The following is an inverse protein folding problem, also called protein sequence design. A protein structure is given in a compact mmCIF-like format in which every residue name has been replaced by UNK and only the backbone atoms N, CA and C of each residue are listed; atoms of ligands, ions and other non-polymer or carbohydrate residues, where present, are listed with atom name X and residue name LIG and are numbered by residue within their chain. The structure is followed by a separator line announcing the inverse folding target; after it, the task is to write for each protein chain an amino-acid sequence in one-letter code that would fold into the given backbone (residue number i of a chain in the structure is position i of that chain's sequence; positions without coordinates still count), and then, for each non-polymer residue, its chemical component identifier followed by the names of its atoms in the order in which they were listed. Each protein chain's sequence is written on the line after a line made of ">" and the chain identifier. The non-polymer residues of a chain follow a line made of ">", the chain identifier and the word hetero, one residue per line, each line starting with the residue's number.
data_IF_886663524988
#
_entry.id   IF_886663524988
#
_cell.length_a   1.000
_cell.length_b   1.000
_cell.length_c   1.000
_cell.angle_alpha   90.00
_cell.angle_beta   90.00
_cell.angle_gamma   90.00
#
_symmetry.space_group_name_H-M   'P 1'
#
loop_
_entity.id
_entity.type
_entity.pdbx_description
1 polymer ?
#
# COMPACT_ATOMS: atom_id res chain seq x y z
N UNK A 1 -10.78 -2.20 -23.70
CA UNK A 1 -11.05 -2.20 -22.42
C UNK A 1 -11.02 -2.35 -21.37
N UNK A 2 -9.48 -1.93 -20.66
CA UNK A 2 -8.60 -2.43 -19.39
C UNK A 2 -9.76 -3.31 -18.52
N UNK A 3 -9.82 -4.43 -18.05
CA UNK A 3 -10.61 -5.29 -17.14
C UNK A 3 -10.04 -4.91 -15.85
N UNK A 4 -10.76 -4.10 -14.76
CA UNK A 4 -10.75 -3.81 -13.30
C UNK A 4 -11.33 -5.19 -12.43
N UNK A 5 -10.21 -5.61 -11.91
CA UNK A 5 -10.87 -7.03 -10.90
C UNK A 5 -10.86 -5.61 -9.63
N UNK A 6 -11.68 -6.04 -8.39
CA UNK A 6 -12.08 -6.32 -7.02
C UNK A 6 -10.81 -7.06 -6.13
N UNK A 7 -10.08 -6.68 -5.66
CA UNK A 7 -8.98 -7.55 -5.01
C UNK A 7 -9.09 -6.74 -3.46
N UNK A 8 -8.94 -8.10 -2.61
CA UNK A 8 -8.81 -7.75 -0.96
C UNK A 8 -7.27 -6.91 -0.76
N UNK A 9 -7.48 -5.77 0.09
CA UNK A 9 -6.02 -5.24 0.05
C UNK A 9 -4.86 -5.99 1.00
N UNK A 10 -5.30 -7.39 1.69
CA UNK A 10 -4.47 -8.14 2.30
C UNK A 10 -3.99 -9.26 1.34
N UNK A 11 -4.64 -9.31 -0.02
CA UNK A 11 -4.04 -9.97 -0.89
C UNK A 11 -3.15 -9.23 -2.18
N UNK A 12 -3.30 -7.58 -1.88
CA UNK A 12 -2.50 -7.55 -2.72
C UNK A 12 -0.91 -7.36 -2.57
N UNK A 13 -0.50 -7.79 -3.52
CA UNK A 13 1.31 -7.97 -3.74
C UNK A 13 2.18 -7.58 -5.26
N UNK A 14 3.36 -7.56 -5.04
CA UNK A 14 3.93 -7.29 -6.16
C UNK A 14 3.67 -5.99 -6.91
N UNK A 15 3.09 -5.86 -8.36
CA UNK A 15 3.02 -4.73 -9.23
C UNK A 15 1.52 -4.26 -8.77
N UNK A 16 1.09 -4.69 -8.43
CA UNK A 16 -0.84 -4.59 -8.13
C UNK A 16 -0.68 -3.43 -6.71
N UNK A 17 -0.07 -3.90 -5.78
CA UNK A 17 0.45 -3.23 -4.33
C UNK A 17 1.03 -1.92 -4.62
N UNK A 18 1.85 -1.88 -5.44
CA UNK A 18 2.64 -1.29 -6.25
C UNK A 18 1.89 -0.03 -6.67
N UNK A 19 1.21 -0.39 -7.88
CA UNK A 19 0.23 0.78 -8.57
C UNK A 19 -0.73 1.37 -7.40
N UNK A 20 -1.35 0.45 -6.81
CA UNK A 20 -2.42 1.25 -5.46
C UNK A 20 -1.83 2.18 -4.86
N UNK A 21 -0.20 2.13 -4.65
CA UNK A 21 0.66 3.07 -3.11
C UNK A 21 0.67 4.28 -4.43
N UNK A 22 1.00 3.94 -5.59
CA UNK A 22 1.35 4.79 -6.25
C UNK A 22 0.06 6.12 -6.92
N UNK A 23 -0.95 5.48 -7.35
CA UNK A 23 -2.20 6.22 -7.36
C UNK A 23 -3.00 6.59 -6.14
N UNK A 24 -2.43 6.07 -4.95
CA UNK A 24 -2.59 7.24 -3.73
C UNK A 24 -1.84 8.20 -3.41
N UNK A 25 -0.24 7.97 -4.33
CA UNK A 25 0.01 9.16 -3.83
C UNK A 25 0.49 10.12 -5.11
N UNK A 26 0.16 9.78 -6.28
CA UNK A 26 -0.65 10.15 -7.77
C UNK A 26 -1.41 11.49 -7.15
N UNK A 27 -2.51 10.50 -6.68
CA UNK A 27 -3.79 11.49 -6.33
C UNK A 27 -3.27 12.84 -5.60
N UNK A 28 -2.35 13.09 -5.05
CA UNK A 28 -2.11 14.01 -4.34
C UNK A 28 -0.50 14.96 -4.31
N UNK A 29 -0.55 14.77 -5.83
CA UNK A 29 0.41 15.85 -6.15
C UNK A 29 0.30 17.02 -6.98
N UNK A 30 0.47 18.52 -6.88
CA UNK A 30 0.86 19.39 -7.66
C UNK A 30 2.23 19.93 -7.33
N UNK A 31 2.85 20.35 -8.52
CA UNK A 31 4.11 20.85 -8.14
C UNK A 31 5.29 19.86 -7.76
N UNK A 32 6.91 20.00 -7.83
CA UNK A 32 7.23 20.78 -8.77
C UNK A 32 8.49 20.10 -9.81
N UNK A 33 8.82 20.64 -11.10
CA UNK A 33 9.96 19.71 -11.69
C UNK A 33 10.98 19.35 -11.07
N UNK A 34 11.28 17.84 -10.84
CA UNK A 34 12.89 17.54 -11.09
C UNK A 34 12.21 15.68 -11.40
N UNK A 35 13.53 15.18 -12.37
CA UNK A 35 13.62 13.97 -12.56
C UNK A 35 13.95 12.86 -11.68
N UNK A 36 12.79 12.70 -10.94
CA UNK A 36 12.74 11.53 -9.89
C UNK A 36 11.46 10.51 -9.81
N UNK A 37 10.91 10.67 -11.27
CA UNK A 37 8.95 10.44 -10.63
C UNK A 37 8.69 9.04 -11.08
N UNK A 38 9.40 7.93 -10.66
CA UNK A 38 9.62 6.90 -10.62
C UNK A 38 9.59 5.81 -9.49
N UNK A 39 10.29 6.11 -8.84
CA UNK A 39 10.80 5.33 -7.30
C UNK A 39 9.73 5.34 -6.85
N UNK A 40 9.07 3.89 -6.15
CA UNK A 40 7.91 4.02 -5.19
C UNK A 40 8.41 4.45 -3.85
N UNK A 41 7.51 5.01 -3.05
CA UNK A 41 8.21 5.95 -1.44
C UNK A 41 8.64 5.03 -0.50
N UNK A 42 10.25 4.85 0.03
CA UNK A 42 10.37 4.32 0.97
C UNK A 42 9.03 4.16 2.24
N UNK A 43 9.47 2.64 2.73
CA UNK A 43 8.27 2.42 3.74
C UNK A 43 8.60 3.35 4.95
N UNK A 44 9.62 3.90 5.36
CA UNK A 44 10.31 4.77 6.09
C UNK A 44 9.95 5.78 5.81
N UNK A 45 9.81 6.55 4.43
CA UNK A 45 9.31 7.98 4.42
C UNK A 45 7.22 7.45 4.30
N UNK A 46 7.37 6.56 4.39
CA UNK A 46 5.44 6.52 4.27
C UNK A 46 5.09 6.24 5.84
N UNK A 47 5.59 6.05 7.08
CA UNK A 47 6.19 5.87 7.94
C UNK A 47 5.89 6.77 8.87
N UNK A 48 7.03 7.93 8.13
CA UNK A 48 7.01 9.40 8.71
C UNK A 48 6.10 10.06 8.55
N UNK A 49 5.57 10.15 7.22
CA UNK A 49 4.97 11.35 6.53
C UNK A 49 3.04 10.50 7.06
N UNK A 50 2.84 9.50 7.42
CA UNK A 50 1.05 9.66 7.44
C UNK A 50 1.41 8.68 8.86
N UNK A 51 2.55 8.72 9.49
CA UNK A 51 2.37 8.13 11.38
C UNK A 51 1.90 6.41 11.14
N UNK A 52 2.61 5.75 10.11
CA UNK A 52 2.11 4.71 10.14
C UNK A 52 2.77 3.59 11.27
N UNK A 53 2.04 2.62 11.79
CA UNK A 53 2.60 2.01 13.17
C UNK A 53 2.63 0.72 12.80
N UNK A 54 4.15 0.27 13.05
CA UNK A 54 4.78 -0.95 12.46
C UNK A 54 4.90 -1.73 13.96
N UNK A 55 4.62 -3.05 13.91
CA UNK A 55 5.17 -3.99 14.91
C UNK A 55 5.40 -5.35 13.87
N UNK A 56 6.13 -5.91 14.77
CA UNK A 56 7.20 -7.52 14.51
C UNK A 56 5.94 -8.21 15.26
N UNK A 57 5.16 -9.13 14.16
CA UNK A 57 4.04 -9.97 14.67
C UNK A 57 4.55 -11.14 15.58
N UNK A 58 3.67 -12.00 16.18
CA UNK A 58 4.53 -13.18 16.17
C UNK A 58 4.33 -14.41 15.10
N UNK A 59 2.91 -14.40 14.46
CA UNK A 59 2.40 -15.08 14.00
C UNK A 59 2.99 -14.82 12.21
N UNK A 60 2.50 -13.27 11.92
CA UNK A 60 3.20 -13.13 10.90
C UNK A 60 4.03 -11.92 11.09
N UNK A 61 5.32 -11.86 10.19
CA UNK A 61 6.76 -11.39 10.46
C UNK A 61 6.26 -9.49 10.66
N UNK A 62 5.32 -8.99 10.18
CA UNK A 62 5.15 -7.75 9.93
C UNK A 62 3.79 -7.21 9.89
N UNK A 63 3.35 -6.22 10.62
CA UNK A 63 2.16 -5.86 11.09
C UNK A 63 2.00 -4.61 10.90
N UNK A 64 1.17 -3.51 10.26
CA UNK A 64 1.56 -2.14 10.35
C UNK A 64 -0.23 -1.62 10.22
N UNK A 65 -0.32 -0.09 10.83
CA UNK A 65 -1.72 0.31 10.39
C UNK A 65 -1.67 1.74 10.63
N UNK A 66 -2.34 2.13 10.37
CA UNK A 66 -2.69 3.42 9.92
C UNK A 66 -3.87 4.07 10.35
N UNK A 67 -4.46 3.33 10.88
CA UNK A 67 -6.68 3.32 11.30
C UNK A 67 -6.30 3.58 12.98
N UNK A 68 -5.92 3.02 13.87
CA UNK A 68 -5.54 3.33 14.71
C UNK A 68 -6.31 2.44 15.80
N UNK A 69 -6.79 1.39 14.78
CA UNK A 69 -7.68 0.21 15.02
C UNK A 69 -7.14 -0.65 14.90
N UNK A 70 -6.38 -1.93 16.02
CA UNK A 70 -6.28 -2.96 16.08
C UNK A 70 -6.42 -3.95 15.09
N UNK A 71 -8.04 -4.54 14.99
CA UNK A 71 -8.78 -5.29 14.06
C UNK A 71 -8.30 -4.90 12.37
N UNK A 72 -7.57 -3.71 11.61
CA UNK A 72 -7.64 -3.26 10.55
C UNK A 72 -5.80 -3.76 10.45
N UNK A 73 -4.85 -4.22 11.31
CA UNK A 73 -3.65 -4.07 11.01
C UNK A 73 -3.61 -5.24 9.97
N UNK A 74 -2.52 -4.70 8.66
CA UNK A 74 -2.34 -5.22 7.55
C UNK A 74 -1.25 -6.16 7.75
N UNK A 75 -1.00 -7.39 7.92
CA UNK A 75 -0.08 -8.45 7.75
C UNK A 75 0.82 -7.65 6.54
N UNK A 76 2.48 -8.21 6.50
CA UNK A 76 3.19 -8.54 5.01
C UNK A 76 4.51 -9.57 5.58
N UNK A 77 4.88 -10.26 4.67
CA UNK A 77 6.25 -10.94 4.41
C UNK A 77 7.04 -10.07 4.75
N UNK A 78 7.27 -8.42 4.27
CA UNK A 78 8.13 -7.77 4.63
C UNK A 78 7.37 -6.49 5.38
N UNK A 79 8.63 -5.36 6.06
CA UNK A 79 7.69 -4.72 6.63
C UNK A 79 7.13 -3.56 5.53
N UNK A 80 7.83 -3.34 4.06
CA UNK A 80 7.37 -2.46 3.18
C UNK A 80 5.97 -3.13 2.72
N UNK A 81 5.79 -4.74 2.91
CA UNK A 81 4.46 -4.92 2.51
C UNK A 81 3.82 -4.61 3.09
N UNK A 82 3.73 -4.90 4.41
CA UNK A 82 2.80 -4.88 5.78
C UNK A 82 2.59 -2.74 5.60
N UNK A 83 3.37 -1.63 5.70
CA UNK A 83 3.31 -0.58 5.64
C UNK A 83 2.12 -0.30 4.37
N UNK A 84 2.80 -1.10 3.17
CA UNK A 84 2.07 -0.55 1.69
C UNK A 84 0.55 -1.09 2.19
N UNK A 85 0.04 -2.44 2.15
CA UNK A 85 -0.90 -2.35 2.79
C UNK A 85 -1.77 -2.05 4.00
N UNK A 86 -1.48 -1.43 4.81
CA UNK A 86 -1.82 -0.21 5.85
C UNK A 86 -2.61 0.80 5.11
N UNK A 87 -1.45 1.65 4.44
CA UNK A 87 -1.51 2.43 4.00
C UNK A 87 -2.65 2.64 3.01
N UNK A 88 -2.88 1.53 1.90
CA UNK A 88 -4.02 1.21 1.12
C UNK A 88 -5.14 0.75 1.95
N UNK A 89 -4.97 0.19 2.64
CA UNK A 89 -6.68 0.33 3.55
C UNK A 89 -7.05 1.16 4.36
N UNK A 90 -6.14 2.24 4.86
CA UNK A 90 -6.50 2.94 5.65
C UNK A 90 -7.36 4.32 4.59
N UNK A 91 -7.02 4.44 3.06
CA UNK A 91 -6.51 5.34 2.10
C UNK A 91 -8.05 4.74 1.45
N UNK A 92 -8.29 3.75 0.79
CA UNK A 92 -8.83 2.68 -0.56
C UNK A 92 -9.88 1.56 0.36
N UNK A 93 -9.76 1.43 1.55
CA UNK A 93 -10.64 0.89 2.38
C UNK A 93 -10.33 -1.01 2.27
N UNK A 94 -10.76 -2.13 2.42
CA UNK A 94 -11.05 -3.47 2.43
C UNK A 94 -10.57 -3.70 1.32
N UNK A 95 -10.76 -3.19 0.30
CA UNK A 95 -10.78 -3.74 -1.10
C UNK A 95 -11.01 -2.18 -2.39
N UNK A 96 -9.85 -2.69 -3.29
CA UNK A 96 -9.75 -1.75 -4.38
C UNK A 96 -9.93 -2.67 -5.72
N UNK A 97 -10.19 -1.67 -6.76
CA UNK A 97 -10.05 -2.33 -8.02
C UNK A 97 -8.96 -1.96 -8.71
N UNK A 98 -8.20 -3.08 -8.99
CA UNK A 98 -6.92 -3.02 -9.96
C UNK A 98 -7.21 -3.59 -11.03
N UNK A 99 -6.02 -2.89 -12.24
CA UNK A 99 -5.94 -3.62 -13.52
C UNK A 99 -5.90 -4.85 -13.49
N UNK A 100 -6.79 -5.95 -14.34
CA UNK A 100 -6.98 -7.28 -14.09
C UNK A 100 -4.94 -7.93 -14.62
N UNK A 101 -4.78 -7.40 -15.31
CA UNK A 101 -3.20 -7.14 -15.82
C UNK A 101 -1.91 -7.39 -14.57
N UNK A 102 -1.97 -6.79 -13.75
CA UNK A 102 -1.17 -6.90 -12.54
C UNK A 102 -1.90 -7.96 -11.52
N UNK A 103 -2.78 -8.84 -11.96
CA UNK A 103 -3.12 -9.53 -10.30
C UNK A 103 -2.33 -11.15 -11.41
N UNK A 104 -1.93 -11.02 -12.83
CA UNK A 104 -1.71 -12.15 -13.33
C UNK A 104 -0.73 -12.82 -13.47
N UNK A 105 0.53 -11.95 -12.96
CA UNK A 105 1.78 -11.82 -13.25
C UNK A 105 3.10 -12.75 -12.11
#
# INVERSE_FOLDING_TARGET
>A
MSSMVSVRTEELTGSALDWAIGAIEGDQQPMAGQLDLFALPDAEQLITKYGVWVDVGHRHQWLADMTNDPFNRQTGETRTIAVFRAMVFAKRGPSLSVPAELIQQ
#
